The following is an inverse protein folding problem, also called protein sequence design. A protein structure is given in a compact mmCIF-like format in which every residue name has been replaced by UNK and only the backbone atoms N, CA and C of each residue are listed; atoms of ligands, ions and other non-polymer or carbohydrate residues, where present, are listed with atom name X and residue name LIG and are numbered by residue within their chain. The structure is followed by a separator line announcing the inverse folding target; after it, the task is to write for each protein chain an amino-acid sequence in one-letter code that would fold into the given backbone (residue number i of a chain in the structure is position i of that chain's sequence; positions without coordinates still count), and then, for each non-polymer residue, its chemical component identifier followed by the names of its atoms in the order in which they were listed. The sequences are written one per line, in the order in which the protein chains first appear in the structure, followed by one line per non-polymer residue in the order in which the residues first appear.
data_IF_741810814477
#
_entry.id   IF_741810814477
#
_cell.length_a   1.000
_cell.length_b   1.000
_cell.length_c   1.000
_cell.angle_alpha   90.00
_cell.angle_beta   90.00
_cell.angle_gamma   90.00
#
_symmetry.space_group_name_H-M   'P 1'
#
loop_
_entity.id
_entity.type
_entity.pdbx_description
1 polymer ?
#
# COMPACT_ATOMS: atom_id res chain seq x y z
N UNK A 1 -8.13 33.60 0.22
CA UNK A 1 -8.84 32.44 1.53
C UNK A 1 -10.01 31.72 0.63
N UNK A 2 -10.85 31.68 -0.07
CA UNK A 2 -12.43 31.05 -0.70
C UNK A 2 -11.33 30.12 -1.98
N UNK A 3 -11.01 30.92 -2.80
CA UNK A 3 -9.85 29.46 -3.67
C UNK A 3 -9.29 28.78 -3.02
N UNK A 4 -8.38 28.74 -2.52
CA UNK A 4 -8.20 27.84 -1.64
C UNK A 4 -8.21 26.52 -0.78
N UNK A 5 -9.20 27.13 -0.09
CA UNK A 5 -10.56 26.14 0.00
C UNK A 5 -11.30 25.42 -0.55
N UNK A 6 -11.75 26.35 -1.74
CA UNK A 6 -11.55 25.43 -2.76
C UNK A 6 -10.92 24.36 -3.84
N UNK A 7 -10.38 24.76 -4.27
CA UNK A 7 -8.71 23.52 -4.36
C UNK A 7 -8.96 22.76 -3.59
N UNK A 8 -9.00 22.63 -2.60
CA UNK A 8 -8.75 22.01 -1.12
C UNK A 8 -9.72 20.63 -1.27
N UNK A 9 -10.79 21.36 -1.04
CA UNK A 9 -12.45 20.73 -1.53
C UNK A 9 -11.99 19.86 -2.87
N UNK A 10 -11.33 20.30 -3.78
CA UNK A 10 -11.67 19.74 -5.04
C UNK A 10 -10.79 18.66 -5.24
N UNK A 11 -9.75 18.93 -4.61
CA UNK A 11 -8.02 17.69 -4.48
C UNK A 11 -8.83 17.05 -3.52
N UNK A 12 -9.61 17.05 -2.43
CA UNK A 12 -9.69 15.62 -1.55
C UNK A 12 -10.93 15.14 -2.39
N UNK A 13 -12.31 15.81 -3.28
CA UNK A 13 -12.84 14.92 -4.16
C UNK A 13 -12.52 14.25 -5.16
N UNK A 14 -11.04 14.85 -5.66
CA UNK A 14 -11.05 13.91 -7.00
C UNK A 14 -9.81 13.03 -6.31
N UNK A 15 -9.35 12.86 -5.22
CA UNK A 15 -8.56 11.99 -4.49
C UNK A 15 -9.49 10.88 -4.01
N UNK A 16 -10.65 11.03 -3.24
CA UNK A 16 -11.88 10.21 -2.92
C UNK A 16 -11.93 9.63 -4.42
N UNK A 17 -12.25 10.18 -5.17
CA UNK A 17 -13.19 8.88 -6.53
C UNK A 17 -12.09 8.46 -7.01
N UNK A 18 -10.79 9.14 -7.04
CA UNK A 18 -9.47 8.07 -7.70
C UNK A 18 -9.47 6.75 -6.76
N UNK A 19 -9.41 7.15 -5.05
CA UNK A 19 -9.51 5.88 -4.44
C UNK A 19 -10.34 5.03 -4.40
N UNK A 20 -11.47 5.05 -4.67
CA UNK A 20 -12.71 4.48 -5.07
C UNK A 20 -12.62 3.73 -6.66
N UNK A 21 -12.33 4.41 -7.48
CA UNK A 21 -11.69 4.11 -9.07
C UNK A 21 -10.88 2.84 -8.67
N UNK A 22 -10.03 3.08 -8.19
CA UNK A 22 -9.17 2.09 -7.59
C UNK A 22 -8.80 1.15 -6.78
N UNK A 23 -9.66 1.27 -5.87
CA UNK A 23 -10.47 0.16 -5.29
C UNK A 23 -11.29 -0.89 -5.81
N UNK A 24 -12.22 -0.56 -6.45
CA UNK A 24 -12.94 -1.34 -7.08
C UNK A 24 -11.87 -2.02 -8.78
N UNK A 25 -11.18 -1.52 -9.02
CA UNK A 25 -10.14 -2.30 -10.12
C UNK A 25 -9.39 -2.83 -9.31
N UNK A 26 -8.44 -2.54 -8.20
CA UNK A 26 -8.35 -3.89 -7.22
C UNK A 26 -9.16 -5.25 -7.10
N UNK A 27 -10.53 -5.15 -6.85
CA UNK A 27 -11.44 -6.15 -6.69
C UNK A 27 -11.48 -7.12 -7.98
N UNK A 28 -11.52 -6.13 -8.62
CA UNK A 28 -12.23 -6.90 -10.24
C UNK A 28 -11.39 -7.79 -10.97
N UNK A 29 -9.90 -6.81 -10.74
CA UNK A 29 -8.66 -7.29 -11.61
C UNK A 29 -7.12 -7.32 -10.96
N UNK A 30 -7.44 -8.16 -9.60
CA UNK A 30 -6.37 -8.37 -8.61
C UNK A 30 -5.32 -8.32 -9.59
N UNK A 31 -5.33 -10.58 -10.68
CA UNK A 31 -3.78 -10.69 -11.18
C UNK A 31 -3.18 -9.58 -12.28
N UNK A 32 -4.17 -8.65 -12.63
CA UNK A 32 -3.42 -7.30 -13.61
C UNK A 32 -2.80 -6.66 -13.37
N UNK A 33 -3.51 -5.77 -11.82
CA UNK A 33 -2.87 -5.13 -10.67
C UNK A 33 -1.60 -5.94 -10.80
N UNK A 34 -1.40 -7.01 -10.10
CA UNK A 34 -0.47 -7.55 -9.58
C UNK A 34 1.14 -7.43 -10.98
N UNK A 35 0.70 -7.87 -11.91
CA UNK A 35 1.26 -7.68 -13.68
C UNK A 35 1.80 -6.90 -13.63
N UNK A 36 0.63 -5.66 -13.79
CA UNK A 36 1.08 -4.45 -13.69
C UNK A 36 1.87 -3.67 -13.02
N UNK A 37 1.97 -3.88 -11.83
CA UNK A 37 2.76 -3.46 -10.85
C UNK A 37 4.06 -4.16 -10.66
N UNK A 38 4.64 -5.53 -10.84
CA UNK A 38 5.61 -5.87 -11.54
C UNK A 38 6.13 -5.60 -12.35
N UNK A 39 5.60 -5.31 -12.99
CA UNK A 39 6.24 -4.38 -14.69
C UNK A 39 7.07 -3.35 -14.60
N UNK A 40 6.24 -2.78 -13.78
CA UNK A 40 6.37 -1.17 -13.18
C UNK A 40 7.69 -0.89 -12.38
N UNK A 41 7.65 -1.79 -11.63
CA UNK A 41 8.96 -2.01 -11.24
C UNK A 41 10.12 -2.45 -11.80
N UNK A 42 9.65 -4.00 -12.61
CA UNK A 42 10.61 -3.65 -13.15
C UNK A 42 11.52 -3.34 -14.21
N UNK A 43 10.54 -2.48 -15.09
CA UNK A 43 10.57 -1.20 -15.53
C UNK A 43 11.46 -0.17 -15.12
N UNK A 44 11.30 0.52 -13.76
CA UNK A 44 12.43 1.03 -12.98
C UNK A 44 13.81 0.65 -12.34
N UNK A 45 13.52 -0.20 -12.47
CA UNK A 45 15.28 -0.86 -11.75
C UNK A 45 15.73 -1.04 -13.20
N UNK A 46 15.72 -1.43 -14.31
CA UNK A 46 15.83 -1.43 -15.61
C UNK A 46 16.11 -0.53 -16.14
N UNK A 47 16.01 1.04 -15.71
CA UNK A 47 15.77 2.27 -16.14
C UNK A 47 17.08 2.67 -15.17
N UNK A 48 16.74 2.23 -13.71
CA UNK A 48 17.76 2.93 -12.75
C UNK A 48 19.25 1.73 -13.45
N UNK A 49 19.42 0.73 -13.64
CA UNK A 49 20.00 -0.17 -13.95
C UNK A 49 21.30 0.52 -15.24
N UNK A 50 20.51 0.91 -16.31
CA UNK A 50 20.68 1.78 -17.40
C UNK A 50 21.36 2.90 -17.32
N UNK A 51 21.00 3.95 -16.01
CA UNK A 51 21.83 4.71 -15.98
C UNK A 51 22.91 5.12 -15.39
N UNK A 52 23.06 3.50 -14.48
CA UNK A 52 24.07 3.55 -13.78
C UNK A 52 25.38 3.32 -14.50
N UNK A 53 24.71 1.72 -15.84
CA UNK A 53 25.84 1.47 -16.55
C UNK A 53 26.27 2.88 -17.68
N UNK A 54 25.56 3.98 -18.13
CA UNK A 54 25.88 5.25 -18.63
C UNK A 54 26.70 5.77 -18.08
N UNK A 55 26.91 6.30 -16.54
CA UNK A 55 27.20 7.07 -15.65
C UNK A 55 28.86 6.66 -15.76
N UNK A 56 28.74 5.36 -15.80
CA UNK A 56 29.97 4.52 -15.67
C UNK A 56 30.91 5.40 -16.54
N UNK A 57 30.36 5.06 -17.94
CA UNK A 57 31.42 5.01 -19.46
C UNK A 57 31.46 6.53 -18.76
N UNK A 58 30.90 7.88 -18.73
CA UNK A 58 30.43 9.16 -18.60
C UNK A 58 31.72 9.68 -17.98
N UNK A 59 31.58 8.66 -16.84
CA UNK A 59 32.52 9.48 -15.02
C UNK A 59 33.42 9.01 -15.39
N UNK A 60 34.55 8.72 -16.04
CA UNK A 60 36.10 8.03 -16.38
C UNK A 60 36.70 8.49 -14.93
N UNK A 61 36.47 9.43 -14.25
CA UNK A 61 36.96 9.93 -12.75
C UNK A 61 36.85 9.18 -11.24
N UNK A 62 36.16 8.93 -11.17
CA UNK A 62 35.39 8.49 -10.15
C UNK A 62 35.87 6.62 -9.40
N UNK A 63 36.68 6.17 -9.19
CA UNK A 63 36.93 4.88 -9.05
C UNK A 63 36.24 4.31 -8.19
N UNK A 64 35.14 4.25 -8.69
CA UNK A 64 33.70 2.57 -8.57
C UNK A 64 34.25 1.76 -8.76
N UNK A 65 34.90 0.86 -9.23
CA UNK A 65 35.25 -0.27 -9.46
C UNK A 65 33.48 -1.63 -9.67
N UNK A 66 33.15 -0.87 -8.09
CA UNK A 66 31.62 -1.91 -8.10
C UNK A 66 30.62 -1.51 -8.98
N UNK A 67 30.56 -0.16 -9.36
CA UNK A 67 29.39 0.52 -10.14
C UNK A 67 28.62 -0.23 -11.35
N UNK A 68 30.17 -1.09 -12.41
CA UNK A 68 29.79 -1.38 -13.72
C UNK A 68 29.12 -2.43 -13.11
N UNK A 69 29.52 -3.88 -12.62
CA UNK A 69 28.96 -4.94 -12.13
C UNK A 69 27.54 -4.65 -11.64
N UNK A 70 27.33 -4.22 -10.69
CA UNK A 70 26.05 -4.30 -10.26
C UNK A 70 24.84 -3.11 -11.14
N UNK A 71 25.18 -2.53 -11.66
CA UNK A 71 24.65 -1.56 -12.72
C UNK A 71 24.39 -2.81 -14.16
N UNK A 72 24.89 -3.39 -14.43
CA UNK A 72 24.89 -4.62 -15.46
C UNK A 72 23.97 -5.88 -14.82
N UNK A 73 24.10 -6.00 -13.63
CA UNK A 73 22.95 -7.43 -13.21
C UNK A 73 21.83 -6.49 -12.36
N UNK A 74 21.73 -4.95 -12.39
CA UNK A 74 20.69 -4.72 -11.74
C UNK A 74 19.71 -4.58 -13.18
N UNK A 75 20.21 -4.14 -14.57
CA UNK A 75 19.55 -4.30 -15.41
C UNK A 75 18.89 -5.82 -16.28
N UNK A 76 19.76 -6.43 -15.91
CA UNK A 76 19.15 -8.12 -16.48
C UNK A 76 18.35 -8.55 -15.45
N UNK A 77 18.26 -7.93 -14.15
CA UNK A 77 17.63 -8.33 -13.29
C UNK A 77 16.40 -7.65 -13.39
N UNK A 78 16.05 -6.27 -13.53
CA UNK A 78 14.88 -5.22 -14.39
C UNK A 78 14.50 -6.24 -15.66
N UNK A 79 15.07 -6.05 -16.48
CA UNK A 79 14.75 -6.54 -17.85
C UNK A 79 13.74 -8.17 -17.62
N UNK A 80 14.50 -8.85 -16.70
CA UNK A 80 13.82 -10.48 -16.41
C UNK A 80 12.45 -10.10 -16.01
N UNK A 81 12.22 -9.16 -14.59
CA UNK A 81 11.25 -9.12 -14.07
C UNK A 81 10.20 -8.36 -14.70
N UNK A 82 10.82 -8.06 -15.74
CA UNK A 82 9.39 -7.08 -16.91
C UNK A 82 8.78 -8.03 -17.61
N UNK A 83 9.81 -8.81 -18.37
CA UNK A 83 9.49 -10.20 -19.39
C UNK A 83 8.57 -11.06 -18.37
N UNK A 84 8.70 -11.62 -17.08
CA UNK A 84 8.37 -12.77 -16.79
C UNK A 84 8.21 -12.20 -15.42
N UNK A 85 7.09 -11.24 -15.01
CA UNK A 85 6.59 -11.34 -13.63
C UNK A 85 6.12 -12.01 -13.08
N UNK A 86 5.00 -13.13 -13.44
CA UNK A 86 4.31 -14.11 -12.64
C UNK A 86 5.45 -15.08 -12.40
N UNK A 87 6.54 -15.30 -12.65
CA UNK A 87 7.80 -16.32 -12.29
C UNK A 87 8.45 -15.22 -10.65
N UNK A 88 8.58 -14.59 -10.99
CA UNK A 88 9.10 -13.88 -10.01
C UNK A 88 8.31 -13.50 -9.07
N UNK A 89 6.76 -13.20 -8.47
CA UNK A 89 5.73 -13.51 -7.75
C UNK A 89 5.61 -14.30 -7.26
N UNK A 90 5.74 -15.51 -7.73
CA UNK A 90 5.73 -16.90 -7.09
C UNK A 90 7.01 -17.48 -6.24
N UNK A 91 8.42 -17.26 -6.86
CA UNK A 91 9.56 -17.05 -6.46
C UNK A 91 9.72 -16.43 -5.00
N UNK A 92 9.22 -15.56 -4.97
CA UNK A 92 9.30 -14.33 -4.05
C UNK A 92 8.30 -14.61 -2.43
N UNK A 93 6.55 -15.14 -3.40
CA UNK A 93 5.98 -15.60 -2.47
C UNK A 93 6.73 -16.62 -1.55
N UNK A 94 6.87 -17.88 -2.31
CA UNK A 94 7.11 -19.12 -1.79
C UNK A 94 8.59 -19.19 -0.67
N UNK A 95 9.44 -17.90 -1.27
CA UNK A 95 10.68 -17.48 0.17
C UNK A 95 10.13 -16.82 1.32
N UNK A 96 9.07 -15.74 1.36
CA UNK A 96 8.61 -15.74 1.88
C UNK A 96 7.54 -16.52 2.90
N UNK A 97 7.69 -17.03 2.51
CA UNK A 97 6.19 -18.44 2.94
C UNK A 97 7.14 -19.61 4.02
N UNK A 98 8.01 -19.57 3.04
CA UNK A 98 9.38 -20.67 3.50
C UNK A 98 9.70 -20.19 5.29
N UNK A 99 10.43 -19.13 5.08
CA UNK A 99 11.20 -18.01 6.17
C UNK A 99 9.68 -18.08 7.86
N UNK A 100 8.45 -17.49 7.07
CA UNK A 100 7.38 -17.53 7.92
C UNK A 100 7.00 -18.81 8.45
N UNK A 101 7.06 -19.88 7.98
CA UNK A 101 6.84 -21.20 8.15
C UNK A 101 7.93 -21.56 8.99
N UNK A 102 9.56 -21.55 8.94
CA UNK A 102 10.38 -21.67 10.25
C UNK A 102 10.26 -20.71 11.05
N UNK A 103 10.13 -19.77 11.15
CA UNK A 103 9.35 -19.07 12.38
C UNK A 103 8.29 -18.95 12.97
N UNK A 104 7.12 -19.62 12.41
CA UNK A 104 6.05 -19.97 12.84
C UNK A 104 6.43 -21.04 13.84
N UNK A 105 7.23 -22.14 12.99
CA UNK A 105 7.86 -23.66 13.82
C UNK A 105 8.51 -23.49 15.03
N UNK A 106 9.68 -22.52 14.96
CA UNK A 106 9.81 -21.95 16.40
C UNK A 106 9.38 -21.20 17.12
N UNK A 107 8.67 -20.29 17.09
CA UNK A 107 7.32 -20.11 17.93
C UNK A 107 6.12 -21.23 18.43
N UNK A 108 6.30 -22.08 17.79
CA UNK A 108 5.70 -23.27 17.86
C UNK A 108 6.49 -24.07 19.41
N UNK A 109 7.65 -24.26 19.00
CA UNK A 109 8.90 -24.83 20.25
C UNK A 109 8.84 -24.26 21.04
N UNK A 110 8.92 -22.55 21.11
CA UNK A 110 9.14 -21.78 22.64
C UNK A 110 8.21 -22.11 23.41
N UNK A 111 6.63 -22.11 22.26
CA UNK A 111 5.20 -22.12 23.14
C UNK A 111 5.47 -23.50 24.12
N UNK A 112 6.09 -24.45 23.63
CA UNK A 112 5.92 -26.13 24.10
C UNK A 112 7.16 -25.72 25.27
N UNK A 113 7.78 -25.13 24.93
CA UNK A 113 8.96 -24.80 26.58
C UNK A 113 8.21 -23.94 27.66
N UNK A 114 7.71 -22.97 27.37
CA UNK A 114 7.17 -21.91 27.85
C UNK A 114 5.97 -22.72 28.65
N UNK A 115 5.11 -23.30 28.10
CA UNK A 115 4.06 -24.12 29.07
C UNK A 115 4.57 -25.13 29.62
N UNK A 116 5.98 -25.71 29.40
CA UNK A 116 6.77 -26.76 30.65
C UNK A 116 7.45 -25.60 31.50
N UNK A 117 7.49 -23.83 31.44
CA UNK A 117 8.22 -23.83 32.29
C UNK A 117 7.20 -22.67 33.51
N UNK A 118 6.00 -23.40 33.23
CA UNK A 118 4.70 -22.75 33.69
C UNK A 118 4.30 -21.28 33.88
N UNK A 119 4.45 -20.49 32.77
CA UNK A 119 3.78 -19.21 32.10
C UNK A 119 2.16 -19.29 31.81
N UNK A 120 1.61 -18.73 32.22
CA UNK A 120 -0.09 -18.74 32.19
C UNK A 120 -0.66 -18.37 30.71
N UNK A 121 0.17 -17.69 29.85
CA UNK A 121 -0.10 -17.11 28.80
C UNK A 121 0.72 -18.16 27.55
N UNK A 122 1.23 -19.69 27.41
CA UNK A 122 1.32 -20.40 26.79
C UNK A 122 1.09 -20.52 25.30
N UNK A 123 -0.49 -20.26 25.49
CA UNK A 123 -0.99 -20.87 24.79
C UNK A 123 -1.42 -19.70 23.33
N UNK A 124 -1.24 -18.05 23.98
CA UNK A 124 -1.12 -17.14 22.84
C UNK A 124 0.32 -17.57 22.27
N UNK A 125 1.38 -17.89 22.38
CA UNK A 125 2.27 -18.19 21.76
C UNK A 125 1.99 -19.73 20.79
N UNK A 126 1.42 -20.01 20.94
CA UNK A 126 1.16 -21.54 20.32
C UNK A 126 0.15 -21.03 19.31
N UNK A 127 -0.37 -20.10 19.51
CA UNK A 127 -1.61 -19.88 18.22
C UNK A 127 -0.81 -19.08 17.72
N UNK A 128 0.11 -17.96 18.02
CA UNK A 128 0.94 -17.03 17.45
C UNK A 128 1.79 -18.53 16.29
N UNK A 129 2.14 -19.08 16.64
CA UNK A 129 3.17 -20.09 16.02
C UNK A 129 2.19 -20.94 15.06
N UNK A 130 1.45 -21.59 15.57
CA UNK A 130 0.15 -22.25 14.33
C UNK A 130 -0.52 -21.57 13.58
N UNK A 131 -0.79 -20.42 13.66
CA UNK A 131 -0.96 -19.36 12.40
C UNK A 131 0.30 -18.61 11.74
N UNK A 132 1.22 -18.46 11.93
CA UNK A 132 2.25 -18.31 11.47
C UNK A 132 2.23 -19.43 10.15
N UNK A 133 2.63 -20.66 10.78
CA UNK A 133 2.52 -22.10 10.19
C UNK A 133 2.11 -22.29 9.08
N UNK A 134 0.80 -21.79 9.65
CA UNK A 134 -1.00 -21.89 8.46
C UNK A 134 -0.53 -20.88 7.33
N UNK A 135 -0.49 -19.86 7.91
CA UNK A 135 0.06 -18.65 6.66
C UNK A 135 1.08 -19.33 5.90
N UNK A 136 2.42 -19.08 6.35
CA UNK A 136 3.55 -19.87 5.48
C UNK A 136 3.27 -21.09 4.82
N UNK A 137 2.38 -21.92 5.15
CA UNK A 137 1.99 -22.98 3.80
C UNK A 137 0.49 -22.26 3.07
N UNK A 138 0.07 -21.56 3.50
CA UNK A 138 -1.14 -20.93 1.96
C UNK A 138 0.31 -20.06 1.21
N UNK A 139 1.01 -19.49 1.77
CA UNK A 139 1.98 -18.63 0.47
C UNK A 139 2.77 -19.32 -0.22
N UNK A 140 3.12 -20.66 0.55
CA UNK A 140 3.94 -21.53 -0.13
C UNK A 140 2.86 -22.44 -1.29
N UNK A 141 2.11 -22.71 -0.61
CA UNK A 141 0.78 -24.07 -2.14
C UNK A 141 -0.12 -22.81 -2.85
N UNK A 142 -0.36 -21.86 -2.46
CA UNK A 142 -1.24 -20.86 -3.43
C UNK A 142 -0.99 -18.75 -3.48
N UNK A 143 0.34 -18.92 -4.14
CA UNK A 143 0.78 -17.41 -4.02
C UNK A 143 -0.04 -16.39 -4.73
N UNK A 144 -1.40 -16.69 -5.74
CA UNK A 144 -2.05 -16.04 -6.44
C UNK A 144 -2.93 -15.68 -5.26
N UNK A 145 -3.85 -16.65 -4.89
CA UNK A 145 -4.63 -16.96 -4.07
C UNK A 145 -4.37 -15.61 -2.40
N UNK A 146 -3.32 -15.99 -1.90
CA UNK A 146 -2.65 -14.95 -0.67
C UNK A 146 -2.67 -13.59 -1.75
N UNK A 147 -2.52 -13.32 -2.84
CA UNK A 147 -1.77 -11.90 -3.18
C UNK A 147 -3.45 -11.60 -3.80
N UNK A 148 -4.08 -12.25 -3.72
CA UNK A 148 -5.48 -11.75 -4.72
C UNK A 148 -6.65 -11.50 -2.97
N UNK A 149 -6.53 -12.13 -1.98
CA UNK A 149 -7.70 -11.96 -1.05
C UNK A 149 -6.43 -10.65 -0.48
N UNK A 150 -5.05 -10.73 -0.21
CA UNK A 150 -4.41 -9.03 0.78
C UNK A 150 -5.26 -7.84 -0.53
N UNK A 151 -5.27 -8.12 -2.05
CA UNK A 151 -5.37 -6.73 -2.36
C UNK A 151 -7.20 -6.47 -2.79
N UNK A 152 -8.30 -7.50 -2.29
CA UNK A 152 -9.26 -7.67 -1.67
C UNK A 152 -9.51 -6.55 -1.08
N UNK A 153 -8.95 -7.21 0.45
CA UNK A 153 -8.76 -6.67 1.55
C UNK A 153 -8.85 -5.22 1.19
N UNK A 154 -7.36 -4.62 0.58
CA UNK A 154 -6.73 -3.37 0.12
C UNK A 154 -8.03 -2.37 -0.82
N UNK A 155 -8.45 -2.99 -1.74
CA UNK A 155 -9.70 -2.80 -2.41
C UNK A 155 -10.64 -2.36 -1.48
N UNK A 156 -10.89 -3.05 -0.57
CA UNK A 156 -12.37 -3.11 0.21
C UNK A 156 -12.53 -1.50 1.44
N UNK A 157 -10.85 -1.55 1.81
CA UNK A 157 -10.43 -0.43 2.56
C UNK A 157 -10.92 0.78 1.75
N UNK A 158 -9.88 0.75 0.16
CA UNK A 158 -9.82 2.01 -0.31
C UNK A 158 -11.51 2.68 -0.50
N UNK A 159 -12.34 1.83 -1.07
CA UNK A 159 -13.94 2.12 -1.00
C UNK A 159 -14.20 2.75 0.42
N UNK A 160 -13.85 1.97 1.29
CA UNK A 160 -14.13 2.79 2.43
C UNK A 160 -13.90 4.27 2.98
N UNK A 161 -12.78 4.08 2.30
CA UNK A 161 -12.57 5.17 2.59
C UNK A 161 -12.25 6.22 1.66
N UNK A 162 -12.34 6.10 0.18
CA UNK A 162 -13.17 7.20 -0.55
C UNK A 162 -14.45 7.61 -0.14
N UNK A 163 -15.47 6.75 0.43
CA UNK A 163 -16.48 6.89 0.96
C UNK A 163 -16.81 7.76 2.63
N UNK A 164 -15.95 7.28 3.25
CA UNK A 164 -15.74 8.10 4.44
C UNK A 164 -15.71 9.41 4.09
N UNK A 165 -14.59 9.81 3.46
CA UNK A 165 -13.85 11.21 2.90
C UNK A 165 -15.39 11.59 2.34
N UNK A 166 -16.21 11.29 1.20
CA UNK A 166 -16.81 12.17 0.59
C UNK A 166 -17.98 12.24 1.51
N UNK A 167 -18.31 11.75 2.48
CA UNK A 167 -19.26 11.55 3.41
C UNK A 167 -18.95 12.99 4.43
N UNK A 168 -17.55 13.01 4.80
CA UNK A 168 -17.03 13.88 5.82
C UNK A 168 -17.44 15.01 5.18
N UNK A 169 -16.85 15.24 3.93
CA UNK A 169 -16.84 16.47 2.90
C UNK A 169 -18.42 17.10 2.86
N UNK A 170 -19.19 15.96 2.90
CA UNK A 170 -20.67 16.65 2.57
C UNK A 170 -20.87 17.17 4.06
N UNK A 171 -21.12 16.63 4.76
CA UNK A 171 -21.29 17.27 6.37
C UNK A 171 -20.54 18.48 6.93
N UNK A 172 -19.16 18.84 6.53
CA UNK A 172 -18.64 19.63 6.39
C UNK A 172 -19.34 20.91 5.77
N UNK A 173 -19.50 20.92 4.72
CA UNK A 173 -20.22 21.46 3.67
C UNK A 173 -21.87 22.06 3.69
N UNK A 174 -22.18 21.40 4.89
CA UNK A 174 -23.62 21.31 4.96
C UNK A 174 -23.73 22.58 6.44
N UNK A 175 -22.71 22.13 7.44
CA UNK A 175 -22.16 22.75 8.55
C UNK A 175 -21.64 24.33 8.16
N UNK A 176 -20.62 24.12 7.17
CA UNK A 176 -20.33 25.51 6.79
C UNK A 176 -21.79 26.63 6.49
N UNK A 177 -22.47 25.56 5.17
CA UNK A 177 -23.11 26.38 4.81
C UNK A 177 -24.35 27.16 5.99
N UNK A 178 -24.90 26.25 7.30
CA UNK A 178 -25.40 26.68 8.28
C UNK A 178 -24.84 27.56 8.63
N UNK A 179 -23.70 28.09 9.29
CA UNK A 179 -22.90 28.72 9.63
C UNK A 179 -22.97 30.07 9.01
N UNK A 180 -22.54 30.16 7.87
CA UNK A 180 -22.51 31.50 6.89
C UNK A 180 -23.84 32.04 6.94
N UNK A 181 -24.99 30.84 6.94
CA UNK A 181 -26.71 31.98 7.11
C UNK A 181 -27.03 32.24 8.00
N UNK A 182 -26.36 31.73 9.40
CA UNK A 182 -26.94 32.20 10.65
C UNK A 182 -25.84 33.17 10.63
N UNK A 183 -24.48 33.96 10.40
CA UNK A 183 -24.02 34.83 10.66
C UNK A 183 -24.46 35.63 9.58
N UNK A 184 -25.06 35.24 8.43
CA UNK A 184 -25.98 37.02 7.81
C UNK A 184 -26.47 36.85 7.94
N UNK A 185 -27.64 36.06 8.81
CA UNK A 185 -29.15 36.65 9.75
C UNK A 185 -28.68 37.61 10.86
N UNK A 186 -27.76 37.59 11.13
CA UNK A 186 -27.40 38.00 12.55
C UNK A 186 -26.90 39.47 11.70
N UNK A 187 -26.37 39.54 10.98
CA UNK A 187 -25.13 40.90 10.43
C UNK A 187 -26.93 41.43 9.92
N UNK A 188 -27.74 41.09 9.29
CA UNK A 188 -28.81 41.85 8.75
C UNK A 188 -29.82 42.17 9.73
N UNK A 189 -29.73 41.32 10.78
CA UNK A 189 -30.91 42.19 12.43
C UNK A 189 -30.39 43.73 12.92
N UNK A 190 -28.36 43.21 12.91
CA UNK A 190 -28.35 44.25 13.39
C UNK A 190 -28.04 45.76 12.65
N UNK A 191 -28.38 45.44 11.19
CA UNK A 191 -28.32 46.68 9.97
C UNK A 191 -29.84 47.18 10.01
N UNK A 192 -30.83 46.69 10.27
CA UNK A 192 -31.85 47.02 10.45
C UNK A 192 -32.50 47.62 11.50
N UNK A 193 -31.56 47.05 12.98
CA UNK A 193 -31.88 47.80 14.41
C UNK A 193 -31.04 49.24 13.99
N UNK A 194 -30.62 49.71 13.55
CA UNK A 194 -29.54 50.86 13.44
C UNK A 194 -29.98 51.52 12.30
N UNK A 195 -31.20 51.58 11.93
CA UNK A 195 -31.53 52.04 10.60
C UNK A 195 -32.99 52.97 11.13
N UNK A 196 -33.14 52.86 12.53
CA UNK A 196 -34.23 53.06 13.36
C UNK A 196 -34.21 54.57 14.44
#
# INVERSE_FOLDING_TARGET
MKEFFERVKMDAIISALLCLAFGVVLILWPVKVTIAACKLIGAVIAVLGVVRVISYFMNTKENHGINLPLGLVLTLVGVFIFLRPASIENLLLIGIGVVLFVHGFEDFKYALETKRGSYDNWWVILLLGLLGMALGILCIIDCFGVITVALTVVGVALIYDGLSDLWIISRVNKTAKSILAQAKAVDSEILEEEDI
#
